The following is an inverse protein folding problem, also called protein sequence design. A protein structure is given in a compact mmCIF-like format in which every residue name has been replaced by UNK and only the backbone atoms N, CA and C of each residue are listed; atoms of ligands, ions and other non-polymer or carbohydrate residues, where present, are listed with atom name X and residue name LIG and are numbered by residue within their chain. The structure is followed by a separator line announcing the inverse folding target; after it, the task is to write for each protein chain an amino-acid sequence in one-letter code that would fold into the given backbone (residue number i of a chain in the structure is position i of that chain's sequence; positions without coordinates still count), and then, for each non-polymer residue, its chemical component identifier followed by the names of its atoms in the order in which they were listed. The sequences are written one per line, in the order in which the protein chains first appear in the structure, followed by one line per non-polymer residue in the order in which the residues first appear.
data_IF_986385810952
#
_entry.id   IF_986385810952
#
_cell.length_a   1.000
_cell.length_b   1.000
_cell.length_c   1.000
_cell.angle_alpha   90.00
_cell.angle_beta   90.00
_cell.angle_gamma   90.00
#
_symmetry.space_group_name_H-M   'P 1'
#
loop_
_entity.id
_entity.type
_entity.pdbx_description
1 polymer ?
#
# COMPACT_ATOMS: atom_id res chain seq x y z
N UNK A 1 -15.20 -14.98 8.05
CA UNK A 1 -14.41 -15.50 6.34
C UNK A 1 -13.14 -15.15 6.09
N UNK A 2 -12.92 -16.66 5.52
CA UNK A 2 -11.28 -16.42 5.44
C UNK A 2 -11.38 -15.20 4.33
N UNK A 3 -10.18 -14.73 4.20
CA UNK A 3 -9.65 -13.79 2.99
C UNK A 3 -8.81 -14.97 1.96
N UNK A 4 -9.94 -14.91 0.83
CA UNK A 4 -9.19 -15.88 -0.19
C UNK A 4 -7.65 -15.44 -0.44
N UNK A 5 -6.64 -16.09 -0.82
CA UNK A 5 -5.95 -16.02 -1.56
C UNK A 5 -6.02 -15.25 -2.81
N UNK A 6 -4.82 -14.11 -2.90
CA UNK A 6 -5.22 -12.83 -3.73
C UNK A 6 -5.11 -13.81 -5.29
N UNK A 7 -3.72 -14.94 -5.06
CA UNK A 7 -3.21 -15.71 -5.59
C UNK A 7 -4.51 -16.17 -7.17
N UNK A 8 -5.09 -17.19 -5.78
CA UNK A 8 -5.56 -18.19 -6.02
C UNK A 8 -7.39 -17.63 -6.90
N UNK A 9 -7.58 -16.34 -6.33
CA UNK A 9 -8.46 -15.61 -7.07
C UNK A 9 -8.23 -15.32 -8.51
N UNK A 10 -7.17 -14.88 -8.59
CA UNK A 10 -6.41 -14.29 -10.03
C UNK A 10 -6.31 -15.66 -10.46
N UNK A 11 -6.08 -16.71 -10.15
CA UNK A 11 -6.10 -18.10 -11.28
C UNK A 11 -7.35 -18.62 -11.18
N UNK A 12 -8.06 -18.46 -10.44
CA UNK A 12 -9.77 -19.11 -11.01
C UNK A 12 -10.16 -18.01 -12.04
N UNK A 13 -10.09 -16.77 -11.31
CA UNK A 13 -10.67 -15.51 -12.89
C UNK A 13 -9.86 -16.22 -14.15
N UNK A 14 -8.43 -16.30 -14.32
CA UNK A 14 -7.96 -16.43 -15.55
C UNK A 14 -8.78 -17.52 -16.27
N UNK A 15 -8.93 -18.94 -15.37
CA UNK A 15 -9.29 -19.72 -15.80
C UNK A 15 -10.82 -19.87 -16.51
N UNK A 16 -11.41 -19.45 -15.72
CA UNK A 16 -12.79 -19.03 -16.32
C UNK A 16 -13.01 -18.12 -17.42
N UNK A 17 -11.80 -17.37 -17.54
CA UNK A 17 -11.46 -16.03 -18.75
C UNK A 17 -11.37 -17.44 -19.94
N UNK A 18 -9.99 -18.51 -19.71
CA UNK A 18 -9.68 -19.30 -20.22
C UNK A 18 -10.69 -20.28 -21.01
N UNK A 19 -12.06 -20.83 -20.38
CA UNK A 19 -13.05 -21.71 -20.32
C UNK A 19 -14.31 -20.89 -21.37
N UNK A 20 -14.47 -19.49 -21.03
CA UNK A 20 -15.03 -18.75 -21.95
C UNK A 20 -14.96 -18.54 -23.02
N UNK A 21 -13.55 -18.19 -23.00
CA UNK A 21 -12.88 -17.71 -24.66
C UNK A 21 -12.82 -18.82 -25.31
N UNK A 22 -12.63 -20.23 -24.81
CA UNK A 22 -12.39 -21.45 -25.85
C UNK A 22 -13.63 -21.76 -25.94
N UNK A 23 -15.17 -21.69 -25.42
CA UNK A 23 -16.10 -21.98 -25.27
C UNK A 23 -16.75 -20.99 -27.22
N UNK A 24 -16.26 -19.91 -26.82
CA UNK A 24 -17.24 -18.82 -27.98
C UNK A 24 -15.80 -19.17 -29.31
N UNK A 25 -15.21 -20.30 -29.46
CA UNK A 25 -14.13 -20.37 -30.78
C UNK A 25 -15.14 -21.31 -31.08
N UNK A 26 -15.46 -21.04 -32.30
CA UNK A 26 -16.20 -22.02 -33.49
C UNK A 26 -14.89 -22.49 -34.69
N UNK A 27 -13.77 -22.67 -34.17
CA UNK A 27 -12.57 -23.20 -35.20
C UNK A 27 -11.38 -23.07 -34.54
N UNK A 28 -10.66 -24.63 -34.61
CA UNK A 28 -9.14 -24.08 -34.55
C UNK A 28 -8.52 -23.24 -35.40
N UNK A 29 -7.90 -22.33 -34.81
CA UNK A 29 -7.26 -21.32 -35.41
C UNK A 29 -5.72 -21.59 -35.81
N UNK A 30 -4.50 -21.12 -36.40
CA UNK A 30 -3.51 -21.40 -36.69
C UNK A 30 -2.30 -20.88 -35.71
N UNK A 31 -3.52 -19.86 -34.67
CA UNK A 31 -2.33 -19.37 -33.43
C UNK A 31 -2.59 -20.25 -31.99
N UNK A 32 -3.09 -21.48 -32.26
CA UNK A 32 -3.81 -21.91 -30.80
C UNK A 32 -2.71 -22.09 -29.96
N UNK A 33 -1.46 -22.63 -30.54
CA UNK A 33 0.01 -22.69 -30.19
C UNK A 33 0.34 -21.98 -29.15
N UNK A 34 0.19 -20.04 -30.09
CA UNK A 34 0.69 -19.40 -29.22
C UNK A 34 -0.10 -18.38 -28.35
N UNK A 35 -1.24 -18.94 -28.56
CA UNK A 35 -2.32 -18.72 -27.33
C UNK A 35 -2.33 -19.49 -25.99
N UNK A 36 -1.95 -21.20 -26.07
CA UNK A 36 -1.81 -22.09 -25.00
C UNK A 36 -0.30 -21.28 -24.42
N UNK A 37 0.77 -20.80 -25.44
CA UNK A 37 2.13 -20.09 -24.34
C UNK A 37 1.75 -19.32 -23.51
N UNK A 38 0.82 -18.27 -24.20
CA UNK A 38 0.41 -16.88 -23.62
C UNK A 38 -0.32 -17.48 -22.33
N UNK A 39 -0.84 -18.31 -22.40
CA UNK A 39 -1.91 -19.01 -20.83
C UNK A 39 -0.70 -19.36 -20.07
N UNK A 40 0.21 -20.18 -20.40
CA UNK A 40 0.82 -20.92 -19.83
C UNK A 40 1.86 -19.89 -19.05
N UNK A 41 2.16 -18.75 -19.74
CA UNK A 41 3.05 -17.59 -19.17
C UNK A 41 2.07 -16.64 -18.31
N UNK A 42 1.03 -16.64 -18.26
CA UNK A 42 0.17 -16.03 -17.54
C UNK A 42 0.29 -16.79 -16.41
N UNK A 43 -0.38 -17.56 -16.53
CA UNK A 43 -0.79 -18.65 -15.47
C UNK A 43 1.00 -18.86 -14.53
N UNK A 44 2.20 -18.53 -15.18
CA UNK A 44 3.11 -18.80 -14.99
C UNK A 44 3.53 -17.79 -13.81
N UNK A 45 3.05 -16.95 -14.27
CA UNK A 45 3.27 -15.20 -14.16
C UNK A 45 1.95 -15.21 -12.70
N UNK A 46 1.12 -15.32 -12.42
CA UNK A 46 0.05 -15.71 -11.39
C UNK A 46 0.79 -16.46 -10.17
N UNK A 47 1.42 -17.92 -10.59
CA UNK A 47 1.93 -18.24 -9.72
C UNK A 47 3.22 -17.92 -9.02
N UNK A 48 4.30 -17.51 -9.54
CA UNK A 48 5.52 -16.80 -9.46
C UNK A 48 5.76 -15.53 -8.99
N UNK A 49 4.90 -14.75 -9.40
CA UNK A 49 5.04 -13.35 -9.05
C UNK A 49 4.63 -12.85 -7.05
N UNK A 50 5.50 -12.62 -6.75
CA UNK A 50 5.83 -12.43 -5.36
C UNK A 50 4.52 -11.38 -5.02
N UNK A 51 4.33 -10.49 -6.04
CA UNK A 51 3.36 -8.92 -5.46
C UNK A 51 2.44 -9.03 -6.32
N UNK A 52 1.28 -9.30 -6.78
CA UNK A 52 -0.22 -9.73 -7.15
C UNK A 52 -0.63 -7.87 -7.26
N UNK A 53 -0.73 -7.07 -6.20
CA UNK A 53 -1.23 -6.03 -6.18
C UNK A 53 0.40 -5.45 -6.70
N UNK A 54 -0.33 -3.96 -7.33
CA UNK A 54 0.70 -2.62 -7.44
C UNK A 54 1.02 -2.37 -5.69
N UNK A 55 2.33 -2.03 -5.65
CA UNK A 55 2.71 -1.45 -4.30
C UNK A 55 2.24 0.00 -4.20
N UNK A 56 1.76 -0.21 -2.92
CA UNK A 56 1.45 1.64 -2.71
C UNK A 56 2.91 2.04 -2.71
N UNK A 57 3.47 3.35 -2.86
CA UNK A 57 4.51 3.81 -2.30
C UNK A 57 4.36 4.58 -1.25
N UNK A 58 5.27 3.84 0.14
CA UNK A 58 5.45 4.50 1.31
C UNK A 58 6.38 5.52 1.52
N UNK A 59 5.94 6.39 1.68
CA UNK A 59 7.15 7.46 2.36
C UNK A 59 8.29 7.27 3.07
N UNK A 60 9.36 7.74 2.53
CA UNK A 60 10.88 7.56 3.46
C UNK A 60 11.49 8.40 3.43
N UNK A 61 11.69 8.85 4.75
CA UNK A 61 12.12 10.34 5.45
C UNK A 61 13.56 9.54 6.10
N UNK A 62 14.75 10.19 6.21
CA UNK A 62 16.02 10.07 7.31
C UNK A 62 15.84 10.68 8.29
N UNK A 63 14.46 11.97 8.92
CA UNK A 63 13.75 12.23 10.00
C UNK A 63 13.11 11.59 10.00
N UNK A 64 12.57 11.20 11.46
CA UNK A 64 10.92 11.14 11.87
C UNK A 64 10.30 12.40 11.91
N UNK A 65 10.35 13.11 12.12
CA UNK A 65 9.50 14.23 12.10
C UNK A 65 9.19 15.01 10.42
N UNK A 66 10.06 14.49 9.83
CA UNK A 66 9.51 14.71 7.95
C UNK A 66 8.69 13.39 8.00
N UNK A 67 9.34 12.53 8.59
CA UNK A 67 7.81 11.77 7.72
C UNK A 67 6.58 11.33 8.74
N UNK A 68 6.55 12.24 9.81
CA UNK A 68 5.29 12.04 10.23
C UNK A 68 4.53 12.79 9.35
N UNK A 69 5.19 14.09 9.32
CA UNK A 69 4.25 15.15 8.46
C UNK A 69 3.87 15.00 7.05
N UNK A 70 4.36 14.14 6.04
CA UNK A 70 3.96 12.95 5.25
C UNK A 70 3.11 12.49 5.68
N UNK A 71 2.95 11.70 6.99
CA UNK A 71 1.80 10.62 7.19
C UNK A 71 0.76 11.35 7.49
N UNK A 72 0.98 12.07 8.08
CA UNK A 72 -0.30 13.47 8.67
C UNK A 72 -0.74 14.19 7.52
N UNK A 73 -0.30 14.63 6.46
CA UNK A 73 -1.33 15.12 5.42
C UNK A 73 -1.81 14.25 4.38
N UNK A 74 -1.36 12.96 4.31
CA UNK A 74 -2.25 12.28 3.27
C UNK A 74 -3.33 11.21 4.40
N UNK A 75 -4.28 11.37 4.39
CA UNK A 75 -5.51 9.80 5.04
C UNK A 75 -4.96 8.66 4.54
N UNK A 76 -4.26 9.05 3.41
CA UNK A 76 -4.22 7.40 2.95
C UNK A 76 -3.00 6.26 4.19
N UNK A 77 -2.28 7.33 4.31
CA UNK A 77 -1.07 6.91 5.33
C UNK A 77 -1.16 6.72 6.74
N UNK A 78 -2.49 7.63 7.19
CA UNK A 78 -3.23 7.71 8.95
C UNK A 78 -2.47 6.71 9.35
N UNK A 79 -3.07 5.16 8.90
CA UNK A 79 -2.53 4.09 9.69
C UNK A 79 -0.84 3.97 9.84
N UNK A 80 -0.53 4.44 9.04
CA UNK A 80 1.36 4.69 9.36
C UNK A 80 1.68 5.23 10.65
N UNK A 81 1.05 6.69 10.53
CA UNK A 81 1.10 7.55 11.74
C UNK A 81 0.65 7.19 12.96
N UNK A 82 -0.85 6.44 13.06
CA UNK A 82 -0.69 5.51 14.64
C UNK A 82 -0.14 4.57 14.83
N UNK A 83 0.25 3.44 13.49
CA UNK A 83 1.21 3.02 14.11
C UNK A 83 2.70 3.36 14.86
N UNK A 84 3.18 3.88 14.32
CA UNK A 84 4.42 5.08 14.40
C UNK A 84 4.10 6.19 16.18
N UNK A 85 3.12 6.51 16.16
CA UNK A 85 2.97 7.56 17.66
C UNK A 85 1.97 7.09 18.50
N UNK A 86 1.23 5.97 17.79
CA UNK A 86 -0.08 5.51 18.99
C UNK A 86 -1.16 6.43 18.92
N UNK A 87 -1.45 7.40 18.68
CA UNK A 87 -2.41 8.15 18.11
C UNK A 87 -2.93 8.68 16.91
N UNK A 88 -4.06 9.07 16.50
CA UNK A 88 -4.61 9.46 15.45
C UNK A 88 -3.44 10.99 15.51
N UNK A 89 -3.52 11.57 13.77
CA UNK A 89 -3.39 12.92 13.70
C UNK A 89 -3.41 13.75 14.38
N UNK A 90 -5.19 13.91 14.48
CA UNK A 90 -5.99 14.87 15.43
C UNK A 90 -5.99 14.90 16.90
N UNK A 91 -5.71 13.45 17.41
CA UNK A 91 -4.93 13.49 18.62
C UNK A 91 -4.01 13.86 19.25
N UNK A 92 -2.65 13.95 18.15
CA UNK A 92 -1.58 14.30 18.47
C UNK A 92 -1.48 15.97 18.44
N UNK A 93 -2.55 16.37 17.74
CA UNK A 93 -2.49 18.10 17.19
C UNK A 93 -3.31 18.63 18.50
N UNK A 94 -3.71 18.20 19.42
CA UNK A 94 -4.43 17.87 20.61
C UNK A 94 -3.67 18.01 22.04
N UNK A 95 -2.62 17.22 21.82
CA UNK A 95 -1.62 16.99 22.61
C UNK A 95 -0.97 18.27 22.80
N UNK A 96 -0.06 18.42 21.52
CA UNK A 96 1.09 19.08 21.03
C UNK A 96 0.27 20.51 21.53
N UNK A 97 -0.95 20.88 21.34
CA UNK A 97 -1.64 22.06 21.97
C UNK A 97 -1.58 22.35 23.12
N UNK A 98 -2.06 21.46 23.94
CA UNK A 98 -1.79 21.05 25.29
C UNK A 98 -0.32 20.87 25.94
N UNK A 99 0.60 20.89 25.24
CA UNK A 99 1.45 20.62 25.96
C UNK A 99 2.76 21.86 25.22
N UNK A 100 2.04 23.07 24.68
CA UNK A 100 3.00 24.18 23.66
C UNK A 100 3.36 24.92 24.80
N UNK A 101 2.64 25.16 25.70
CA UNK A 101 3.24 26.38 26.72
C UNK A 101 3.13 26.01 27.93
N UNK A 102 3.78 24.72 28.02
CA UNK A 102 3.82 23.57 29.20
C UNK A 102 4.94 23.71 30.28
N UNK A 103 5.21 24.61 31.63
CA UNK A 103 6.29 24.20 32.27
C UNK A 103 7.37 23.37 32.29
N UNK A 104 6.75 22.00 32.25
CA UNK A 104 7.07 20.83 31.91
C UNK A 104 7.96 20.60 30.64
N UNK A 105 7.40 21.14 29.29
CA UNK A 105 7.35 20.00 28.08
C UNK A 105 8.04 21.59 27.57
N UNK A 106 9.47 22.27 28.37
CA UNK A 106 9.78 23.10 27.18
C UNK A 106 11.53 22.48 27.04
N UNK A 107 12.04 23.18 25.98
CA UNK A 107 13.51 22.83 26.15
C UNK A 107 14.18 23.55 26.20
N UNK A 108 15.19 23.68 27.42
CA UNK A 108 15.81 24.26 27.84
C UNK A 108 17.38 24.63 26.99
N UNK A 109 17.58 24.14 25.53
CA UNK A 109 18.55 23.91 24.56
C UNK A 109 19.09 25.09 24.59
N UNK A 110 20.05 26.29 24.15
CA UNK A 110 19.92 26.95 23.65
C UNK A 110 20.22 27.00 22.26
N UNK A 111 19.72 25.53 22.00
CA UNK A 111 19.33 25.70 20.31
C UNK A 111 17.83 25.18 20.19
N UNK A 112 17.53 26.73 19.46
CA UNK A 112 15.87 27.00 19.02
C UNK A 112 15.20 25.56 18.32
N UNK A 113 14.47 24.82 18.90
CA UNK A 113 13.34 23.60 18.05
C UNK A 113 13.42 24.54 16.45
N UNK A 114 14.09 23.33 15.67
CA UNK A 114 13.79 23.60 14.23
C UNK A 114 11.96 24.14 14.46
N UNK A 115 11.61 25.00 13.23
CA UNK A 115 10.35 25.28 13.23
C UNK A 115 9.81 24.25 12.58
N UNK A 116 8.08 24.29 12.77
CA UNK A 116 6.92 23.24 12.34
C UNK A 116 7.24 24.17 11.39
N UNK A 117 7.39 24.25 9.86
CA UNK A 117 6.70 24.98 8.77
C UNK A 117 5.10 24.31 8.51
N UNK A 118 4.66 25.63 8.02
CA UNK A 118 3.01 24.75 7.46
C UNK A 118 2.62 24.74 6.30
#
# INVERSE_FOLDING_TARGET
MAALNLRETYRQKYLLYMAVRNLTKNHLTPFQLCELIMDLTVLNTIKNTCYLNPRTNVPKAGQLFTLMAEYRSDTSHHHHFVHLLRVSPVVFDVIVALIHDHPVFHNDSQHPQAPVEQ
#
